data_IF_027066422291
#
_entry.id   IF_027066422291
#
_cell.length_a   1.000
_cell.length_b   1.000
_cell.length_c   1.000
_cell.angle_alpha   90.00
_cell.angle_beta   90.00
_cell.angle_gamma   90.00
#
_symmetry.space_group_name_H-M   'P 1'
#
loop_
_entity.id
_entity.type
_entity.pdbx_description
1 polymer ?
#
# COMPACT_ATOMS: atom_id res chain seq x y z
N UNK A 1 14.16 -17.90 -2.57
CA UNK A 1 14.24 -17.36 -2.36
C UNK A 1 12.70 -16.31 -1.87
N UNK A 2 13.06 -15.98 -0.77
CA UNK A 2 11.81 -15.64 -0.58
C UNK A 2 11.77 -13.83 -0.70
N UNK A 3 10.42 -13.97 -0.82
CA UNK A 3 9.68 -12.09 -1.59
C UNK A 3 9.24 -11.46 -0.25
N UNK A 4 10.46 -11.27 0.66
CA UNK A 4 9.76 -10.79 1.87
C UNK A 4 9.19 -9.28 1.61
N UNK A 5 7.96 -9.39 1.77
CA UNK A 5 7.27 -8.35 2.24
C UNK A 5 7.14 -8.03 3.26
N UNK A 6 7.68 -6.68 3.40
CA UNK A 6 7.64 -5.69 4.99
C UNK A 6 6.50 -4.96 5.01
N UNK A 7 6.34 -4.70 6.17
CA UNK A 7 5.45 -3.14 6.54
C UNK A 7 5.69 -1.66 6.25
N UNK A 8 5.16 -1.28 5.36
CA UNK A 8 5.69 0.22 4.97
C UNK A 8 6.38 0.03 3.77
N UNK A 9 6.34 -1.23 3.00
CA UNK A 9 7.04 -1.39 2.27
C UNK A 9 5.98 -0.60 0.42
N UNK A 10 6.45 -0.13 -0.41
CA UNK A 10 5.50 0.35 -1.59
C UNK A 10 5.89 -0.65 -2.69
N UNK A 11 4.77 -1.38 -3.29
CA UNK A 11 4.79 -2.18 -4.25
C UNK A 11 3.93 -1.68 -5.47
N UNK A 12 4.22 -2.46 -6.56
CA UNK A 12 3.18 -2.41 -7.32
C UNK A 12 2.15 -3.71 -7.41
N UNK A 13 0.92 -3.18 -6.94
CA UNK A 13 -0.19 -4.28 -7.21
C UNK A 13 -1.16 -3.89 -8.18
N UNK A 14 -1.60 -5.17 -8.30
CA UNK A 14 -2.80 -5.75 -9.18
C UNK A 14 -4.07 -6.00 -8.66
N UNK A 15 -5.13 -4.59 -8.43
CA UNK A 15 -6.02 -4.73 -7.25
C UNK A 15 -7.48 -5.20 -8.05
N UNK A 16 -6.89 -5.80 -9.00
CA UNK A 16 -8.00 -6.84 -10.11
C UNK A 16 -9.05 -6.11 -11.08
N UNK A 17 -9.82 -6.79 -11.35
CA UNK A 17 -10.51 -6.11 -12.68
C UNK A 17 -10.96 -4.95 -12.27
N UNK A 18 -11.22 -4.47 -13.65
CA UNK A 18 -11.53 -3.02 -12.81
C UNK A 18 -12.91 -2.45 -13.32
N UNK A 19 -13.59 -1.29 -13.27
CA UNK A 19 -15.01 -1.29 -13.61
C UNK A 19 -14.99 -0.42 -14.89
N UNK A 20 -15.59 -0.84 -15.99
CA UNK A 20 -15.82 0.07 -17.25
C UNK A 20 -15.18 1.44 -16.80
N UNK A 21 -14.53 2.15 -17.65
CA UNK A 21 -14.00 3.25 -17.47
C UNK A 21 -12.92 3.62 -17.09
N UNK A 22 -13.01 2.67 -15.77
CA UNK A 22 -11.08 2.15 -15.18
C UNK A 22 -10.05 2.38 -16.03
N UNK A 23 -8.71 3.03 -16.32
CA UNK A 23 -7.89 2.83 -16.87
C UNK A 23 -6.81 1.61 -16.53
N UNK A 24 -6.61 1.68 -15.43
CA UNK A 24 -5.34 0.56 -14.58
C UNK A 24 -5.80 -0.09 -13.76
N UNK A 25 -5.28 -1.35 -13.95
CA UNK A 25 -5.85 -2.56 -12.30
C UNK A 25 -4.23 -2.09 -11.72
N UNK A 26 -3.28 -1.72 -12.18
CA UNK A 26 -2.08 -1.96 -11.13
C UNK A 26 -1.82 -0.13 -10.62
N UNK A 27 -1.64 -0.60 -9.51
CA UNK A 27 -1.53 0.92 -8.40
C UNK A 27 0.14 0.72 -7.88
N UNK A 28 0.51 1.39 -7.12
CA UNK A 28 1.32 1.57 -6.21
C UNK A 28 0.55 1.42 -5.14
N UNK A 29 0.83 0.59 -3.99
CA UNK A 29 0.03 0.21 -2.65
C UNK A 29 1.00 -0.10 -1.48
N UNK A 30 0.79 0.17 -0.59
CA UNK A 30 1.75 0.38 1.13
C UNK A 30 0.97 -0.89 1.41
N UNK A 31 2.30 -1.93 1.81
CA UNK A 31 1.84 -3.01 2.58
C UNK A 31 1.75 -2.17 3.87
N UNK A 32 0.42 -3.37 4.73
CA UNK A 32 0.71 -2.29 6.15
C UNK A 32 0.08 -3.78 6.64
N UNK A 33 -0.46 -5.05 6.37
CA UNK A 33 -0.03 -5.97 7.56
C UNK A 33 1.50 -6.41 8.08
N UNK A 34 1.02 -7.07 9.11
CA UNK A 34 2.64 -7.33 10.05
C UNK A 34 3.75 -8.18 9.29
N UNK A 35 4.90 -8.19 9.56
CA UNK A 35 5.66 -8.71 8.91
C UNK A 35 5.68 -10.64 9.47
N UNK A 36 4.82 -10.91 10.28
CA UNK A 36 4.74 -12.04 10.47
C UNK A 36 3.79 -12.73 9.32
N UNK A 37 2.53 -11.85 9.21
CA UNK A 37 1.61 -12.22 8.74
C UNK A 37 2.23 -12.23 6.94
N UNK A 38 3.05 -11.01 6.65
CA UNK A 38 3.57 -10.90 5.14
C UNK A 38 4.59 -12.04 4.71
N UNK A 39 5.21 -13.05 5.74
CA UNK A 39 6.31 -13.92 5.84
C UNK A 39 5.39 -14.89 5.51
N UNK A 40 4.23 -15.52 6.61
CA UNK A 40 3.39 -16.32 6.06
C UNK A 40 3.14 -16.35 4.65
N UNK A 41 2.35 -15.55 4.19
CA UNK A 41 2.00 -15.05 2.91
C UNK A 41 2.68 -15.75 1.80
N UNK A 42 4.12 -15.07 1.99
CA UNK A 42 5.23 -15.35 1.16
C UNK A 42 5.77 -16.75 0.99
N UNK A 43 5.87 -17.43 2.25
CA UNK A 43 6.46 -19.12 2.10
C UNK A 43 5.55 -19.44 1.73
N UNK A 44 4.48 -19.75 1.92
CA UNK A 44 2.99 -20.17 1.28
C UNK A 44 3.08 -20.34 -0.05
N UNK A 45 3.00 -19.15 -0.50
CA UNK A 45 2.56 -18.35 -1.80
C UNK A 45 1.37 -18.18 -1.90
N UNK A 46 0.48 -18.19 -0.92
CA UNK A 46 -1.00 -18.04 -1.10
C UNK A 46 -1.67 -17.27 0.18
N UNK A 47 -2.49 -16.91 0.23
CA UNK A 47 -3.14 -15.98 1.28
C UNK A 47 -3.24 -14.60 0.74
N UNK A 48 -3.62 -13.67 1.80
CA UNK A 48 -3.28 -12.08 1.62
C UNK A 48 -2.50 -11.63 2.43
N UNK A 49 -2.16 -10.35 2.03
CA UNK A 49 -1.49 -9.04 2.43
C UNK A 49 -2.33 -8.20 2.69
N UNK A 50 -2.24 -7.17 3.65
CA UNK A 50 -3.31 -5.66 3.86
C UNK A 50 -2.36 -4.64 2.88
N UNK A 51 -3.25 -3.91 2.35
CA UNK A 51 -2.26 -3.07 1.69
C UNK A 51 -3.46 -1.56 1.52
N UNK A 52 -2.75 -0.34 1.76
CA UNK A 52 -3.33 0.64 1.39
C UNK A 52 -3.18 1.19 0.02
N UNK A 53 -3.72 1.79 -0.84
CA UNK A 53 -4.05 2.16 -2.48
C UNK A 53 -3.37 3.38 -2.42
N UNK A 54 -2.36 4.10 -3.29
CA UNK A 54 -1.72 5.32 -2.92
C UNK A 54 -2.04 5.59 -4.74
N UNK A 55 -2.26 7.09 -4.71
CA UNK A 55 -2.93 7.65 -6.05
C UNK A 55 -1.58 8.63 -5.97
N UNK A 56 -1.54 9.14 -7.32
CA UNK A 56 -0.90 10.20 -8.01
C UNK A 56 -1.90 11.83 -7.59
N UNK A 57 -3.04 11.36 -7.08
CA UNK A 57 -3.91 12.74 -7.26
C UNK A 57 -4.29 12.86 -5.78
N UNK A 58 -3.06 14.30 -5.88
CA UNK A 58 -3.01 15.31 -4.15
C UNK A 58 -3.94 16.27 -4.19
N UNK A 59 -4.95 16.41 -5.09
CA UNK A 59 -5.75 17.97 -5.72
C UNK A 59 -6.40 17.94 -3.64
N UNK A 60 -6.64 16.93 -2.98
CA UNK A 60 -7.34 16.93 -1.94
C UNK A 60 -6.56 15.68 -1.14
N UNK A 61 -6.62 16.15 0.45
CA UNK A 61 -6.05 15.31 1.16
C UNK A 61 -6.61 15.68 2.35
N UNK A 62 -7.16 14.08 2.90
CA UNK A 62 -8.17 14.03 3.99
C UNK A 62 -7.47 13.95 5.43
N UNK A 63 -7.93 13.96 6.11
CA UNK A 63 -6.96 13.55 7.62
C UNK A 63 -6.34 12.21 7.78
N UNK A 64 -7.55 11.00 6.73
CA UNK A 64 -7.12 9.53 6.92
C UNK A 64 -6.91 9.38 5.89
N UNK A 65 -5.61 10.30 4.55
CA UNK A 65 -5.12 10.23 4.10
C UNK A 65 -3.54 10.70 4.42
N UNK A 66 -2.20 9.82 3.99
CA UNK A 66 -0.69 10.58 4.18
C UNK A 66 -0.55 11.15 2.64
N UNK A 67 0.01 12.39 2.88
CA UNK A 67 0.93 12.76 1.91
C UNK A 67 2.77 12.02 1.65
N UNK A 68 2.86 11.42 0.46
CA UNK A 68 4.07 10.77 0.16
C UNK A 68 4.86 11.48 -0.92
N UNK A 69 5.67 11.71 -0.53
CA UNK A 69 6.73 13.44 -1.46
C UNK A 69 7.62 11.92 -2.13
N UNK A 70 7.84 12.08 -3.50
CA UNK A 70 8.27 11.25 -4.67
C UNK A 70 9.81 10.68 -4.14
N UNK A 71 10.34 12.05 -3.41
CA UNK A 71 11.68 12.04 -3.64
C UNK A 71 12.09 10.60 -2.10
N UNK A 72 11.44 10.65 -1.17
CA UNK A 72 11.38 9.98 -0.12
C UNK A 72 10.98 8.37 -0.38
N UNK A 73 9.87 8.58 -0.87
CA UNK A 73 8.99 6.88 -0.92
C UNK A 73 9.35 6.09 -2.21
N UNK A 74 10.13 7.01 -3.48
CA UNK A 74 10.50 5.95 -4.39
C UNK A 74 9.66 5.80 -5.62
N UNK A 75 8.49 6.58 -5.35
CA UNK A 75 7.34 6.69 -6.35
C UNK A 75 8.03 7.78 -7.48
N UNK A 76 7.30 7.57 -8.66
CA UNK A 76 7.06 8.42 -9.57
C UNK A 76 6.71 10.30 -9.28
N UNK A 77 5.89 10.19 -8.52
CA UNK A 77 5.01 11.56 -8.56
C UNK A 77 4.82 11.92 -7.22
N UNK A 78 4.52 12.77 -6.86
CA UNK A 78 4.21 12.97 -5.34
C UNK A 78 2.81 12.42 -5.44
N UNK A 79 2.34 11.63 -3.99
CA UNK A 79 0.83 10.57 -4.52
C UNK A 79 0.68 11.01 -2.75
N UNK A 80 -0.82 9.91 -2.53
CA UNK A 80 -1.22 10.03 -0.98
C UNK A 80 -1.77 8.73 -1.33
N UNK A 81 -1.18 7.95 0.24
CA UNK A 81 -1.60 6.64 0.68
C UNK A 81 -3.35 6.99 1.31
N UNK A 82 -4.03 6.24 0.65
CA UNK A 82 -5.53 6.46 0.70
C UNK A 82 -6.14 5.73 2.08
N UNK A 83 -5.76 5.67 3.67
CA UNK A 83 -6.01 4.80 4.09
C UNK A 83 -7.61 4.14 4.42
N UNK A 84 -8.48 4.92 3.63
CA UNK A 84 -9.78 4.63 3.62
C UNK A 84 -10.38 3.51 2.66
N UNK A 85 -8.84 3.09 1.59
CA UNK A 85 -8.95 2.17 0.63
C UNK A 85 -8.40 0.82 0.88
N UNK A 86 -8.09 0.73 2.13
CA UNK A 86 -7.36 -0.12 2.66
C UNK A 86 -8.01 -1.72 2.64
N UNK A 87 -7.09 -2.49 1.97
CA UNK A 87 -8.05 -4.01 1.59
C UNK A 87 -6.86 -5.14 1.66
N UNK A 88 -7.63 -6.16 1.18
CA UNK A 88 -6.63 -7.23 1.72
C UNK A 88 -6.45 -7.64 0.04
N UNK A 89 -5.18 -7.93 0.08
CA UNK A 89 -4.46 -8.45 -1.71
C UNK A 89 -4.29 -9.87 -1.78
N UNK A 90 -4.44 -10.51 -2.95
CA UNK A 90 -4.14 -11.94 -2.72
C UNK A 90 -2.31 -11.81 -2.67
N UNK A 91 -1.71 -13.03 -2.41
CA UNK A 91 -0.29 -12.56 -1.94
C UNK A 91 0.28 -12.34 -3.65
N UNK A 92 -0.27 -13.62 -4.59
CA UNK A 92 -0.03 -13.62 -6.23
C UNK A 92 -0.43 -12.32 -6.80
N UNK A 93 -0.62 -11.11 -6.56
CA UNK A 93 -1.16 -9.86 -7.40
C UNK A 93 0.02 -8.69 -6.67
N UNK A 94 0.82 -9.16 -5.37
CA UNK A 94 2.03 -7.85 -5.03
C UNK A 94 2.88 -8.33 -6.00
N UNK A 95 3.30 -6.80 -6.81
CA UNK A 95 4.44 -7.43 -7.66
C UNK A 95 5.64 -6.61 -7.13
N UNK A 96 6.57 -5.85 -7.99
CA UNK A 96 8.06 -5.90 -7.28
C UNK A 96 8.06 -4.51 -6.60
N UNK A 97 9.05 -4.42 -5.55
CA UNK A 97 9.15 -3.28 -4.36
C UNK A 97 9.45 -2.07 -5.43
N UNK A 98 8.57 -1.00 -5.17
CA UNK A 98 8.89 0.17 -5.50
C UNK A 98 9.77 0.63 -4.56
N UNK A 99 9.45 1.11 -3.44
CA UNK A 99 10.61 1.55 -2.27
C UNK A 99 9.91 1.30 -0.83
N UNK A 100 9.90 2.43 -0.15
CA UNK A 100 9.68 1.73 1.03
C UNK A 100 9.19 3.19 2.15
N UNK A 101 8.50 3.75 3.06
CA UNK A 101 8.11 4.48 3.72
C UNK A 101 8.91 4.71 4.55
N UNK A 102 9.85 5.84 5.07
CA UNK A 102 10.31 6.63 6.04
C UNK A 102 9.37 5.96 7.47
N UNK A 103 10.19 5.85 8.65
CA UNK A 103 9.25 6.04 9.61
C UNK A 103 8.63 6.63 10.22
N UNK A 104 8.56 8.12 9.75
CA UNK A 104 8.16 8.93 10.18
C UNK A 104 6.27 8.92 9.28
N UNK A 105 6.27 8.55 7.90
CA UNK A 105 5.51 8.34 7.34
C UNK A 105 4.78 6.88 7.35
N UNK A 106 5.31 5.90 7.93
CA UNK A 106 4.89 4.58 8.64
C UNK A 106 3.54 5.40 9.90
N UNK A 107 4.45 5.85 10.71
CA UNK A 107 3.75 6.51 11.80
C UNK A 107 2.43 7.00 11.51
N UNK A 108 2.59 7.85 10.48
CA UNK A 108 1.59 8.94 9.83
C UNK A 108 0.34 8.16 9.01
N UNK A 109 0.57 6.88 8.14
CA UNK A 109 -0.09 6.00 8.16
C UNK A 109 -1.19 5.25 9.12
N UNK A 110 -0.25 4.83 9.89
CA UNK A 110 -0.70 4.19 11.22
C UNK A 110 -1.60 5.30 11.80
N UNK A 111 -1.65 6.19 11.96
CA UNK A 111 -2.46 6.72 12.69
C UNK A 111 -3.71 7.26 11.53
N UNK A 112 -3.27 7.38 10.42
CA UNK A 112 -4.45 7.55 9.08
C UNK A 112 -5.25 6.19 9.31
N UNK A 113 -4.83 5.26 9.43
CA UNK A 113 -5.43 4.08 9.59
C UNK A 113 -6.06 3.77 11.00
N UNK A 114 -5.68 4.10 12.10
CA UNK A 114 -6.85 4.09 13.22
C UNK A 114 -7.64 5.28 13.36
N UNK A 115 -7.32 6.19 12.81
CA UNK A 115 -8.73 7.05 12.64
C UNK A 115 -9.65 6.39 11.49
N UNK A 116 -9.09 6.47 10.46
CA UNK A 116 -10.11 5.42 9.31
C UNK A 116 -11.15 4.67 10.06
N UNK A 117 -10.55 3.18 10.99
CA UNK A 117 -10.91 2.08 11.38
C UNK A 117 -11.79 2.37 12.90
N UNK A 118 -11.13 3.63 13.21
CA UNK A 118 -11.59 4.03 15.13
C UNK A 118 -11.27 3.26 15.44
N UNK A 119 -10.18 3.00 15.73
CA UNK A 119 -9.27 2.56 16.35
C UNK A 119 -8.89 3.21 17.88
#
# INVERSE_FOLDING_TARGET
MGYAMRHGESRLVDLGPVRPGEANKRCPAVVVSNDDANAVAARLGRGVVTAVPVTSNVTRLHRFQVFLDSGESGLDHDSKAQAEQIRAVAVGRVGPVIGGLSISKIVELEEALRLHLNL
#
